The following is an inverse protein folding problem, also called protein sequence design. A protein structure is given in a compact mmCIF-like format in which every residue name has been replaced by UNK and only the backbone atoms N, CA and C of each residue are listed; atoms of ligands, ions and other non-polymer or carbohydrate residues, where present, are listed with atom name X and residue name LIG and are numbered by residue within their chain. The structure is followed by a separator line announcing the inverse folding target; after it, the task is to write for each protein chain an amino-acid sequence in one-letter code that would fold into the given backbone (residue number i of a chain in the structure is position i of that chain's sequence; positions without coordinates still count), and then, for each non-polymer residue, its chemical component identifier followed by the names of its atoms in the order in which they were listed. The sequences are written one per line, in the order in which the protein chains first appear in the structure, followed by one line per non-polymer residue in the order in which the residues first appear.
data_IF_255990431758
#
_entry.id   IF_255990431758
#
_cell.length_a   1.000
_cell.length_b   1.000
_cell.length_c   1.000
_cell.angle_alpha   90.00
_cell.angle_beta   90.00
_cell.angle_gamma   90.00
#
_symmetry.space_group_name_H-M   'P 1'
#
loop_
_entity.id
_entity.type
_entity.pdbx_description
1 polymer ?
#
# COMPACT_ATOMS: atom_id res chain seq x y z
N UNK A 1 -26.53 13.14 -20.54
CA UNK A 1 -25.80 13.12 -19.06
C UNK A 1 -25.10 11.60 -19.54
N UNK A 2 -23.92 11.71 -18.88
CA UNK A 2 -22.30 10.41 -19.17
C UNK A 2 -22.55 10.11 -18.13
N UNK A 3 -22.77 8.77 -17.88
CA UNK A 3 -22.85 7.73 -17.01
C UNK A 3 -21.66 8.14 -16.19
N UNK A 4 -21.85 7.70 -14.58
CA UNK A 4 -20.98 7.80 -13.65
C UNK A 4 -19.43 6.60 -13.66
N UNK A 5 -18.45 6.80 -13.58
CA UNK A 5 -17.46 6.42 -13.74
C UNK A 5 -17.50 5.40 -12.54
N UNK A 6 -17.47 3.73 -12.46
CA UNK A 6 -17.24 2.95 -11.44
C UNK A 6 -16.34 3.66 -9.89
N UNK A 7 -14.57 4.16 -10.42
CA UNK A 7 -14.28 4.40 -9.70
C UNK A 7 -14.09 6.13 -9.72
N UNK A 8 -15.29 6.86 -10.01
CA UNK A 8 -15.49 7.97 -9.99
C UNK A 8 -15.56 8.62 -8.16
N UNK A 9 -14.54 9.88 -7.54
CA UNK A 9 -14.68 9.96 -6.47
C UNK A 9 -13.42 9.26 -5.73
N UNK A 10 -13.21 8.31 -6.26
CA UNK A 10 -12.15 7.12 -5.14
C UNK A 10 -10.71 7.66 -5.67
N UNK A 11 -9.81 7.62 -4.70
CA UNK A 11 -8.68 7.89 -4.68
C UNK A 11 -7.45 6.50 -4.42
N UNK A 12 -6.79 5.98 -5.12
CA UNK A 12 -6.01 4.71 -5.04
C UNK A 12 -4.51 5.15 -4.92
N UNK A 13 -4.01 4.13 -3.94
CA UNK A 13 -2.74 4.68 -3.79
C UNK A 13 -2.00 3.83 -3.91
N UNK A 14 -0.73 3.43 -4.45
CA UNK A 14 -0.05 2.39 -4.77
C UNK A 14 1.06 2.44 -4.28
N UNK A 15 1.62 1.66 -3.29
CA UNK A 15 3.19 1.92 -2.95
C UNK A 15 3.73 0.68 -2.84
N UNK A 16 5.14 0.82 -3.53
CA UNK A 16 5.70 0.03 -4.50
C UNK A 16 6.79 -0.77 -3.05
N UNK A 17 7.69 -1.66 -3.46
CA UNK A 17 8.34 -2.49 -2.47
C UNK A 17 9.61 -2.49 -2.90
N UNK A 18 10.84 -3.07 -2.37
CA UNK A 18 12.45 -3.07 -2.25
C UNK A 18 12.71 -3.39 -3.72
N UNK A 19 13.55 -1.93 -4.44
CA UNK A 19 14.57 -1.98 -5.35
C UNK A 19 13.30 -1.41 -6.77
N UNK A 20 12.29 -1.38 -6.22
CA UNK A 20 11.18 -0.71 -6.93
C UNK A 20 11.23 0.75 -7.41
N UNK A 21 9.95 0.96 -8.52
CA UNK A 21 10.01 2.67 -8.55
C UNK A 21 8.76 2.58 -9.35
N UNK A 22 8.18 3.83 -9.06
CA UNK A 22 6.44 3.95 -9.70
C UNK A 22 5.91 3.39 -11.37
N UNK A 23 7.10 3.51 -11.77
CA UNK A 23 6.88 2.83 -13.20
C UNK A 23 7.31 1.73 -13.72
N UNK A 24 7.29 0.56 -12.26
CA UNK A 24 7.71 -0.62 -12.64
C UNK A 24 6.52 -1.32 -12.07
N UNK A 25 7.03 -2.47 -13.27
CA UNK A 25 5.80 -3.85 -12.47
C UNK A 25 4.50 -3.25 -13.25
N UNK A 26 3.41 -3.74 -12.82
CA UNK A 26 2.46 -3.92 -13.43
C UNK A 26 1.51 -2.12 -12.90
N UNK A 27 2.34 -1.10 -12.47
CA UNK A 27 2.02 0.07 -12.11
C UNK A 27 1.58 1.44 -13.20
N UNK A 28 2.28 1.06 -13.70
CA UNK A 28 1.25 2.14 -14.81
C UNK A 28 0.23 1.61 -15.82
N UNK A 29 0.31 0.19 -15.97
CA UNK A 29 -0.79 -0.22 -16.49
C UNK A 29 -2.32 -0.21 -15.35
N UNK A 30 -1.80 -0.57 -14.36
CA UNK A 30 -3.26 -0.42 -13.51
C UNK A 30 -3.93 1.38 -13.15
N UNK A 31 -2.47 1.81 -12.90
CA UNK A 31 -3.06 3.20 -12.70
C UNK A 31 -3.81 3.70 -14.19
N UNK A 32 -3.15 3.63 -15.68
CA UNK A 32 -3.73 4.11 -16.65
C UNK A 32 -5.68 3.41 -16.29
N UNK A 33 -5.57 2.09 -16.06
CA UNK A 33 -6.88 1.32 -16.06
C UNK A 33 -7.96 1.77 -15.16
N UNK A 34 -7.40 2.42 -14.28
CA UNK A 34 -8.02 2.73 -12.80
C UNK A 34 -8.38 4.26 -13.24
N UNK A 35 -7.48 5.16 -14.01
CA UNK A 35 -7.70 5.90 -14.17
C UNK A 35 -9.20 6.81 -15.48
N UNK A 36 -8.76 5.88 -15.79
CA UNK A 36 -9.77 5.58 -17.25
C UNK A 36 -11.06 5.01 -16.59
N UNK A 37 -11.17 4.26 -15.23
CA UNK A 37 -12.41 4.23 -15.09
C UNK A 37 -13.28 5.16 -13.58
N UNK A 38 -11.95 6.57 -13.81
CA UNK A 38 -12.83 7.33 -12.43
C UNK A 38 -11.96 7.87 -11.51
N UNK A 39 -10.91 6.83 -11.24
CA UNK A 39 -10.22 7.35 -10.11
C UNK A 39 -9.03 7.96 -9.91
N UNK A 40 -8.71 8.93 -9.03
CA UNK A 40 -7.92 9.15 -8.64
C UNK A 40 -6.37 8.91 -8.34
N UNK A 41 -5.33 8.50 -8.88
CA UNK A 41 -3.89 7.55 -8.50
C UNK A 41 -2.94 7.77 -8.16
N UNK A 42 -2.53 7.85 -6.97
CA UNK A 42 -1.23 8.15 -6.48
C UNK A 42 0.13 7.54 -6.41
N UNK A 43 0.67 6.40 -7.29
CA UNK A 43 1.57 6.13 -7.42
C UNK A 43 3.11 6.74 -6.15
N UNK A 44 3.12 6.14 -5.36
CA UNK A 44 4.24 7.09 -4.11
C UNK A 44 5.54 6.47 -4.73
N UNK A 45 6.63 7.43 -4.88
CA UNK A 45 7.37 7.40 -4.88
C UNK A 45 8.24 7.42 -3.51
N UNK A 46 8.82 5.84 -3.22
CA UNK A 46 9.20 5.96 -1.72
C UNK A 46 10.86 5.88 -1.72
N UNK A 47 11.81 6.58 -1.13
CA UNK A 47 13.05 6.78 -1.13
C UNK A 47 14.13 5.85 -0.71
N UNK A 48 15.16 6.39 -1.98
CA UNK A 48 16.34 4.81 -1.75
C UNK A 48 15.61 3.54 -1.82
N UNK A 49 14.56 2.87 -3.07
CA UNK A 49 14.11 1.65 -2.71
C UNK A 49 14.84 0.08 -2.88
N UNK A 50 16.40 0.95 -3.23
CA UNK A 50 17.63 -0.29 -3.39
C UNK A 50 18.11 -0.29 -1.82
N UNK A 51 17.97 0.78 -0.99
CA UNK A 51 18.47 0.72 0.50
C UNK A 51 17.49 1.04 1.53
N UNK A 52 16.28 0.72 1.55
CA UNK A 52 15.09 1.19 2.35
C UNK A 52 15.37 1.68 3.56
N UNK A 53 14.96 2.40 3.88
CA UNK A 53 14.76 2.55 5.35
C UNK A 53 13.20 2.75 5.68
N UNK A 54 13.09 1.97 6.90
CA UNK A 54 11.47 1.68 7.49
C UNK A 54 10.95 3.27 8.08
N UNK A 55 11.68 3.95 8.74
CA UNK A 55 11.11 5.36 9.11
C UNK A 55 10.99 6.36 8.11
N UNK A 56 12.02 6.03 6.92
CA UNK A 56 11.81 7.53 5.81
C UNK A 56 10.45 6.71 4.97
N UNK A 57 10.50 5.41 4.38
CA UNK A 57 9.33 5.12 4.22
C UNK A 57 7.95 5.15 4.71
N UNK A 58 7.71 5.09 5.87
CA UNK A 58 7.02 5.32 6.85
C UNK A 58 6.51 7.16 6.68
N UNK A 59 7.37 7.94 6.83
CA UNK A 59 7.31 9.56 7.12
C UNK A 59 6.89 9.88 5.63
N UNK A 60 7.22 9.16 4.69
CA UNK A 60 7.03 9.88 3.16
C UNK A 60 5.45 9.52 2.47
N UNK A 61 5.16 7.87 3.52
CA UNK A 61 3.75 7.77 2.66
C UNK A 61 2.67 8.27 3.89
N UNK A 62 2.81 9.35 5.23
CA UNK A 62 2.40 9.67 5.89
C UNK A 62 2.01 11.21 5.36
N UNK A 63 3.07 11.80 4.35
CA UNK A 63 2.90 13.09 3.95
C UNK A 63 2.05 12.65 2.43
N UNK A 64 2.12 11.62 2.18
CA UNK A 64 1.48 11.72 0.84
C UNK A 64 -0.05 11.59 1.31
N UNK A 65 -0.40 10.95 2.16
CA UNK A 65 -1.78 9.96 2.59
C UNK A 65 -1.69 10.45 4.45
N UNK A 66 -1.67 11.82 4.46
CA UNK A 66 -1.84 12.37 6.09
C UNK A 66 -3.37 12.43 6.41
N UNK A 67 -4.61 11.87 5.34
CA UNK A 67 -5.86 11.72 5.57
C UNK A 67 -6.47 10.52 4.81
N UNK A 68 -7.46 10.04 5.27
CA UNK A 68 -8.36 8.81 4.83
C UNK A 68 -9.35 8.73 5.36
N UNK A 69 -10.25 8.40 4.10
CA UNK A 69 -11.71 7.92 4.43
C UNK A 69 -12.39 6.66 3.73
N UNK A 70 -13.79 6.63 3.44
CA UNK A 70 -14.20 4.84 2.94
C UNK A 70 -14.09 5.58 1.42
N UNK A 71 -13.39 6.28 0.82
CA UNK A 71 -13.14 6.01 -0.57
C UNK A 71 -11.92 6.18 -0.64
N UNK A 72 -10.72 6.02 -0.03
CA UNK A 72 -9.14 5.58 -0.11
C UNK A 72 -9.06 3.97 -0.42
N UNK A 73 -8.59 3.51 -1.42
CA UNK A 73 -8.06 2.74 -1.18
C UNK A 73 -6.63 2.44 -1.27
N UNK A 74 -5.93 1.62 -0.99
CA UNK A 74 -4.37 1.03 -1.09
C UNK A 74 -4.07 -0.13 -1.26
N UNK A 75 -3.06 0.28 -1.88
CA UNK A 75 -2.54 -1.28 -3.07
C UNK A 75 -1.00 -1.25 -2.53
N UNK A 76 -0.57 -2.41 -1.79
CA UNK A 76 1.04 -2.65 -1.69
C UNK A 76 1.57 -3.62 -2.15
N UNK A 77 2.22 -3.66 -2.78
CA UNK A 77 3.40 -4.28 -3.04
C UNK A 77 4.40 -5.09 -2.10
N UNK A 78 4.89 -6.14 -2.02
CA UNK A 78 5.93 -7.08 -1.63
C UNK A 78 6.30 -6.32 -0.30
N UNK A 79 7.48 -5.08 -0.37
CA UNK A 79 7.81 -4.51 1.32
C UNK A 79 6.86 -3.33 1.50
N UNK A 80 6.16 -3.02 -0.08
CA UNK A 80 5.00 -2.09 0.38
C UNK A 80 3.90 -2.41 1.04
N UNK A 81 3.42 -3.89 1.08
CA UNK A 81 2.62 -4.24 1.98
C UNK A 81 2.80 -4.05 3.93
N UNK A 82 3.97 -4.13 3.88
CA UNK A 82 4.14 -3.85 5.43
C UNK A 82 4.70 -2.51 5.67
N UNK A 83 4.89 -1.30 4.93
CA UNK A 83 4.83 -0.08 5.23
C UNK A 83 3.45 0.31 5.18
N UNK A 84 2.77 0.04 4.13
CA UNK A 84 1.30 0.60 4.07
C UNK A 84 0.62 -0.07 5.78
N UNK A 85 0.61 -1.77 6.14
CA UNK A 85 -0.22 -2.27 7.39
C UNK A 85 0.39 -1.09 8.65
N UNK A 86 1.78 -0.68 8.63
CA UNK A 86 2.06 0.53 9.57
C UNK A 86 1.44 1.48 9.71
N UNK A 87 1.27 2.07 8.63
CA UNK A 87 0.35 3.33 8.26
C UNK A 87 -0.93 3.57 8.97
N UNK A 88 -1.59 2.22 8.42
CA UNK A 88 -2.56 2.17 8.42
C UNK A 88 -2.60 1.97 10.03
N UNK A 89 -2.03 1.42 10.71
CA UNK A 89 -2.31 0.92 12.18
C UNK A 89 -1.56 2.32 12.74
N UNK A 90 -1.17 2.73 12.82
CA UNK A 90 -1.17 4.87 13.32
C UNK A 90 -1.94 5.27 12.87
N UNK A 91 -3.03 5.59 11.88
CA UNK A 91 -3.63 6.31 12.00
C UNK A 91 -4.61 6.49 13.00
N UNK A 92 -5.34 7.67 13.72
CA UNK A 92 -6.38 7.82 14.59
C UNK A 92 -7.31 6.69 14.49
N UNK A 93 -7.53 6.32 15.81
CA UNK A 93 -8.74 5.98 15.93
C UNK A 93 -10.21 6.26 15.62
N UNK A 94 -10.98 5.37 15.00
CA UNK A 94 -11.87 5.56 13.71
C UNK A 94 -11.66 5.66 12.24
N UNK A 95 -10.21 5.71 12.14
CA UNK A 95 -9.78 6.06 10.50
C UNK A 95 -10.12 4.85 9.80
N UNK A 96 -10.80 4.74 8.80
CA UNK A 96 -11.06 3.77 7.47
C UNK A 96 -10.99 3.72 6.41
N UNK A 97 -10.24 2.94 5.77
CA UNK A 97 -10.29 3.14 4.24
C UNK A 97 -11.51 2.12 3.48
N UNK A 98 -11.38 2.81 2.53
CA UNK A 98 -12.42 1.40 1.77
C UNK A 98 -11.90 0.00 1.32
N UNK A 99 -10.64 0.00 1.15
CA UNK A 99 -9.74 -1.10 0.55
C UNK A 99 -8.76 -0.85 0.68
N UNK A 100 -8.05 -2.51 1.37
CA UNK A 100 -6.54 -2.56 1.39
C UNK A 100 -6.24 -3.97 0.60
N UNK A 101 -5.29 -3.24 -0.42
CA UNK A 101 -5.34 -4.88 -1.70
C UNK A 101 -3.17 -4.82 -1.62
N UNK A 102 -3.14 -6.37 -0.51
CA UNK A 102 -1.70 -6.58 -0.51
C UNK A 102 -1.68 -7.98 -1.43
N UNK A 103 -0.11 -7.46 -2.34
CA UNK A 103 0.44 -8.34 -3.28
C UNK A 103 1.36 -8.29 -3.06
N UNK A 104 1.59 -9.80 -2.94
CA UNK A 104 3.07 -10.70 -2.12
C UNK A 104 3.16 -9.95 -0.88
N UNK A 105 2.72 -9.85 -0.16
CA UNK A 105 3.16 -8.94 0.94
C UNK A 105 3.85 -10.21 2.01
N UNK A 106 4.57 -10.04 2.96
CA UNK A 106 4.77 -10.07 3.69
C UNK A 106 4.95 -9.30 5.30
N UNK A 107 4.88 -9.86 6.45
CA UNK A 107 5.19 -8.70 7.74
C UNK A 107 6.03 -9.05 8.65
N UNK A 108 6.63 -10.43 8.11
CA UNK A 108 7.55 -10.97 9.24
C UNK A 108 9.13 -10.90 8.50
N UNK A 109 10.04 -11.15 9.25
CA UNK A 109 11.64 -11.45 8.75
C UNK A 109 11.40 -12.71 7.45
N UNK A 110 12.25 -11.87 6.92
CA UNK A 110 12.94 -12.93 5.36
C UNK A 110 14.07 -13.31 5.52
N UNK A 111 14.51 -14.65 5.35
CA UNK A 111 15.83 -15.29 5.65
C UNK A 111 16.69 -15.10 4.59
N UNK A 112 16.18 -14.85 3.68
CA UNK A 112 16.75 -14.77 2.03
C UNK A 112 17.07 -12.52 1.87
N UNK A 113 16.60 -11.76 2.68
CA UNK A 113 16.42 -10.66 2.83
C UNK A 113 16.95 -10.00 3.95
N UNK A 114 18.04 -10.25 4.78
CA UNK A 114 17.96 -9.74 6.02
C UNK A 114 18.33 -8.27 6.26
N UNK A 115 18.24 -7.44 5.36
CA UNK A 115 18.52 -6.15 5.07
C UNK A 115 17.64 -5.32 5.30
N UNK A 116 16.24 -6.40 5.01
CA UNK A 116 14.61 -5.55 5.27
C UNK A 116 13.95 -5.66 6.57
N UNK A 117 14.87 -6.13 7.54
CA UNK A 117 14.36 -6.86 8.54
C UNK A 117 14.17 -5.62 9.67
N UNK A 118 14.56 -4.73 9.44
CA UNK A 118 13.70 -3.08 10.43
C UNK A 118 12.37 -3.14 10.21
N UNK A 119 11.83 -3.28 8.94
CA UNK A 119 10.88 -3.46 8.64
C UNK A 119 9.56 -4.17 9.10
N UNK A 120 10.06 -5.38 9.97
CA UNK A 120 9.53 -6.60 10.21
C UNK A 120 10.02 -6.66 11.84
N UNK A 121 10.75 -5.65 12.61
CA UNK A 121 11.10 -5.53 13.55
C UNK A 121 9.81 -5.83 14.75
N UNK A 122 9.00 -4.81 14.49
CA UNK A 122 7.95 -4.67 15.27
C UNK A 122 6.28 -5.58 14.85
N UNK A 123 6.10 -6.22 15.24
CA UNK A 123 4.77 -6.70 15.07
C UNK A 123 3.70 -6.14 14.60
N UNK A 124 2.77 -6.03 13.54
CA UNK A 124 1.92 -5.18 13.47
C UNK A 124 0.49 -5.99 13.81
N UNK A 125 -0.03 -5.18 14.44
CA UNK A 125 -1.31 -4.87 14.90
C UNK A 125 -2.34 -5.23 13.78
N UNK A 126 -2.60 -6.84 13.71
CA UNK A 126 -3.67 -6.92 12.68
C UNK A 126 -4.93 -6.58 12.67
N UNK A 127 -5.36 -6.42 14.30
CA UNK A 127 -6.77 -6.77 14.67
C UNK A 127 -7.27 -4.81 14.53
N UNK A 128 -6.20 -4.60 14.61
CA UNK A 128 -6.13 -2.79 14.31
C UNK A 128 -6.25 -2.54 12.74
N UNK A 129 -5.97 -2.97 11.97
CA UNK A 129 -5.49 -3.01 10.46
C UNK A 129 -6.74 -3.54 9.96
N UNK A 130 -7.70 -4.45 10.69
CA UNK A 130 -8.92 -4.87 10.26
C UNK A 130 -9.64 -4.02 10.20
N UNK A 131 -9.80 -3.34 11.35
CA UNK A 131 -10.50 -1.90 11.71
C UNK A 131 -10.31 -0.50 10.89
N UNK A 132 -9.37 -0.50 10.30
CA UNK A 132 -8.71 0.42 9.29
C UNK A 132 -9.54 0.14 8.02
N UNK A 133 -10.29 -0.90 7.66
CA UNK A 133 -10.09 -1.30 6.13
C UNK A 133 -11.51 -1.88 6.19
N UNK A 134 -12.69 -1.10 5.20
CA UNK A 134 -13.90 -1.79 4.98
C UNK A 134 -13.44 -3.19 4.48
N UNK A 135 -12.57 -3.71 3.03
CA UNK A 135 -12.24 -5.03 2.58
C UNK A 135 -10.96 -4.91 2.61
N UNK A 136 -10.40 -6.16 2.50
CA UNK A 136 -8.97 -6.62 2.57
C UNK A 136 -8.82 -7.59 1.42
N UNK A 137 -8.12 -7.50 0.59
CA UNK A 137 -7.75 -8.50 -0.34
C UNK A 137 -6.26 -9.07 -0.03
N UNK A 138 -5.61 -9.91 -0.41
CA UNK A 138 -4.29 -10.84 -0.05
C UNK A 138 -4.16 -11.23 -1.57
N UNK A 139 -3.40 -11.14 -2.45
CA UNK A 139 -3.06 -11.87 -3.77
C UNK A 139 -1.56 -12.34 -3.43
N UNK A 140 -1.40 -13.52 -3.48
CA UNK A 140 -0.23 -14.07 -3.61
C UNK A 140 0.03 -15.16 -4.85
N UNK A 141 1.01 -15.60 -5.11
CA UNK A 141 1.36 -16.28 -6.20
C UNK A 141 1.83 -17.82 -5.82
N UNK A 142 1.70 -19.08 -5.97
CA UNK A 142 2.22 -20.09 -5.40
C UNK A 142 3.41 -20.36 -5.47
N UNK A 143 4.06 -19.29 -6.44
CA UNK A 143 5.56 -19.60 -7.30
C UNK A 143 6.66 -18.50 -6.33
N UNK A 144 5.75 -18.01 -5.25
CA UNK A 144 6.41 -16.69 -4.79
C UNK A 144 7.53 -17.63 -4.13
N UNK A 145 9.04 -16.70 -3.82
CA UNK A 145 9.99 -17.43 -3.36
C UNK A 145 10.76 -16.29 -2.14
#
# INVERSE_FOLDING_TARGET
MSPSRPFENKRVVIVHGYMASPTDHWFPTLTQSLEVEGARVDVVSLPESNAPRAQAWAATLQDVVPHVDENTFIIGHSLGCVTTLRHLQSLPAGSRIGGLVLVSGFDCTLDNIPELAEFTHDTIAHDTVRRRAAHILSIVSDNDD
#
